data_IF_808055841209
#
_entry.id   IF_808055841209
#
_cell.length_a   1.000
_cell.length_b   1.000
_cell.length_c   1.000
_cell.angle_alpha   90.00
_cell.angle_beta   90.00
_cell.angle_gamma   90.00
#
_symmetry.space_group_name_H-M   'P 1'
#
loop_
_entity.id
_entity.type
_entity.pdbx_description
1 polymer ?
#
# COMPACT_ATOMS: atom_id res chain seq x y z
N UNK A 1 -0.77 -9.38 10.07
CA UNK A 1 -0.88 -10.50 9.03
C UNK A 1 0.45 -9.24 8.38
N UNK A 2 0.84 -10.10 7.00
CA UNK A 2 1.59 -9.72 5.69
C UNK A 2 0.59 -10.00 4.50
N UNK A 3 0.14 -8.45 3.92
CA UNK A 3 -0.57 -8.35 3.01
C UNK A 3 0.24 -7.78 1.82
N UNK A 4 -0.01 -8.06 0.56
CA UNK A 4 0.20 -7.61 -0.63
C UNK A 4 -1.26 -7.04 -1.60
N UNK A 5 -1.35 -5.90 -1.45
CA UNK A 5 -2.33 -5.43 -1.94
C UNK A 5 -1.68 -4.73 -3.28
N UNK A 6 -2.44 -5.37 -4.50
CA UNK A 6 -2.66 -4.63 -5.47
C UNK A 6 -3.69 -3.87 -6.39
N UNK A 7 -3.05 -2.46 -6.62
CA UNK A 7 -3.88 -1.34 -7.24
C UNK A 7 -4.64 -0.77 -5.97
N UNK A 8 -3.69 -0.67 -4.81
CA UNK A 8 -3.54 0.33 -3.88
C UNK A 8 -4.12 1.77 -3.75
N UNK A 9 -3.70 2.31 -5.09
CA UNK A 9 -4.47 3.23 -5.51
C UNK A 9 -5.97 3.85 -5.91
N UNK A 10 -6.54 2.58 -5.97
CA UNK A 10 -8.02 2.56 -6.52
C UNK A 10 -9.21 2.95 -5.01
N UNK A 11 -10.39 3.61 -5.39
CA UNK A 11 -10.93 3.61 -4.16
C UNK A 11 -11.16 2.75 -3.24
N UNK A 12 -11.47 1.57 -3.66
CA UNK A 12 -11.22 -0.11 -2.70
C UNK A 12 -9.79 -0.30 -2.15
N UNK A 13 -8.82 -0.06 -2.95
CA UNK A 13 -7.44 -0.26 -2.83
C UNK A 13 -6.88 0.43 -1.57
N UNK A 14 -7.51 1.50 -1.66
CA UNK A 14 -6.70 2.86 -0.18
C UNK A 14 -7.69 2.26 1.05
N UNK A 15 -9.10 2.13 0.80
CA UNK A 15 -9.81 1.05 2.34
C UNK A 15 -9.46 0.25 2.73
N UNK A 16 -8.73 -0.67 2.28
CA UNK A 16 -8.54 -1.82 2.22
C UNK A 16 -6.98 -1.75 2.96
N UNK A 17 -6.00 -0.97 2.41
CA UNK A 17 -4.90 -0.47 2.76
C UNK A 17 -4.96 -0.02 4.07
N UNK A 18 -5.96 1.29 4.51
CA UNK A 18 -6.35 1.91 5.68
C UNK A 18 -6.30 1.29 6.76
N UNK A 19 -7.35 0.41 6.54
CA UNK A 19 -7.91 -0.97 7.86
C UNK A 19 -6.87 -1.63 8.17
N UNK A 20 -6.00 -2.15 7.33
CA UNK A 20 -5.50 -3.10 7.27
C UNK A 20 -4.35 -2.49 8.43
N UNK A 21 -3.65 -1.42 7.89
CA UNK A 21 -2.68 -0.93 8.68
C UNK A 21 -3.30 -0.12 10.12
N UNK A 22 -4.23 0.01 10.27
CA UNK A 22 -5.25 0.24 11.52
C UNK A 22 -5.64 -0.97 12.21
N UNK A 23 -5.31 -1.70 11.56
CA UNK A 23 -5.19 -3.12 12.66
C UNK A 23 -3.74 -3.90 12.54
N UNK A 24 -3.21 -2.91 12.43
CA UNK A 24 -1.56 -3.29 12.51
C UNK A 24 -0.82 -4.33 11.57
N UNK A 25 -1.44 -4.61 10.84
CA UNK A 25 -0.53 -5.25 9.53
C UNK A 25 0.10 -4.80 8.74
N UNK A 26 1.15 -5.62 8.71
CA UNK A 26 2.56 -5.44 7.54
C UNK A 26 2.03 -5.09 6.06
N UNK A 27 1.92 -3.87 5.34
CA UNK A 27 1.72 -4.43 4.11
C UNK A 27 2.39 -3.67 2.57
N UNK A 28 2.31 -4.06 2.05
CA UNK A 28 3.07 -4.02 0.63
C UNK A 28 1.93 -3.84 -0.51
N UNK A 29 2.02 -2.72 -0.42
CA UNK A 29 0.96 -2.12 -1.88
C UNK A 29 2.01 -1.76 -3.03
N UNK A 30 1.46 -2.56 -3.98
CA UNK A 30 2.16 -2.53 -5.35
C UNK A 30 1.57 -1.98 -6.22
N UNK A 31 1.82 -0.74 -6.77
CA UNK A 31 1.14 0.13 -7.85
C UNK A 31 1.94 0.57 -9.16
N UNK A 32 1.35 0.77 -9.61
CA UNK A 32 1.79 1.41 -10.95
C UNK A 32 2.56 2.63 -11.12
N UNK A 33 2.11 3.74 -10.32
CA UNK A 33 2.96 5.07 -10.34
C UNK A 33 2.73 5.54 -8.49
N UNK A 34 4.18 5.78 -7.75
CA UNK A 34 4.11 5.68 -6.73
C UNK A 34 3.73 7.03 -6.00
N UNK A 35 3.46 8.29 -7.05
CA UNK A 35 3.37 9.38 -6.72
C UNK A 35 1.48 9.54 -6.50
N UNK A 36 1.14 8.25 -7.49
CA UNK A 36 -0.28 8.21 -7.37
C UNK A 36 -0.99 7.52 -5.90
N UNK A 37 0.03 7.32 -4.73
CA UNK A 37 -0.67 6.98 -3.59
C UNK A 37 -1.03 8.62 -2.71
N UNK A 38 -1.87 7.94 -2.08
CA UNK A 38 -1.97 9.49 -1.05
C UNK A 38 -1.22 8.89 -0.29
N UNK A 39 -0.57 10.62 0.10
CA UNK A 39 0.48 10.37 1.35
C UNK A 39 -0.17 9.86 2.83
N UNK A 40 0.37 8.46 2.80
CA UNK A 40 0.30 7.31 3.43
C UNK A 40 1.24 7.19 4.72
N UNK A 41 0.85 6.82 5.95
CA UNK A 41 1.51 6.81 6.92
C UNK A 41 3.09 6.71 7.01
N UNK A 42 4.14 7.52 7.31
CA UNK A 42 4.96 7.45 7.58
C UNK A 42 6.15 6.59 7.00
N UNK A 43 6.93 7.02 6.12
CA UNK A 43 7.67 6.02 5.11
C UNK A 43 8.48 4.74 6.27
N UNK A 44 8.88 5.60 7.66
CA UNK A 44 9.57 4.95 8.71
C UNK A 44 8.63 3.43 9.35
N UNK A 45 7.22 3.70 8.67
CA UNK A 45 6.87 2.63 9.82
C UNK A 45 6.32 1.47 8.62
N UNK A 46 6.10 0.24 8.58
CA UNK A 46 6.48 -1.01 8.30
C UNK A 46 5.90 -1.44 6.77
N UNK A 47 6.08 -0.89 5.93
CA UNK A 47 5.28 -0.09 4.39
C UNK A 47 6.29 -0.31 3.74
N UNK A 48 5.97 -1.35 2.82
CA UNK A 48 6.82 -1.46 1.31
C UNK A 48 5.30 -1.00 0.12
N UNK A 49 6.09 0.03 -0.36
CA UNK A 49 5.66 0.65 -1.63
C UNK A 49 5.82 0.01 -2.59
N UNK A 50 6.24 -1.20 -3.22
CA UNK A 50 6.48 -1.83 -4.55
C UNK A 50 5.70 -1.24 -5.85
N UNK A 51 6.97 -0.53 -6.95
CA UNK A 51 6.20 0.08 -8.37
C UNK A 51 6.14 -1.62 -8.92
N UNK A 52 5.11 -1.52 -9.79
CA UNK A 52 4.96 -2.64 -10.64
C UNK A 52 5.40 -2.30 -11.84
N UNK A 53 7.26 -2.16 -11.75
CA UNK A 53 8.26 -2.72 -13.01
C UNK A 53 8.06 -4.05 -12.89
N UNK A 54 6.92 -4.87 -13.30
CA UNK A 54 7.39 -6.02 -13.63
C UNK A 54 7.77 -6.14 -15.31
N UNK A 55 8.70 -7.33 -15.48
CA UNK A 55 9.73 -7.23 -16.49
C UNK A 55 8.42 -7.47 -18.09
#
# INVERSE_FOLDING_TARGET
MRLTVFGATGGVGREIVGQALAAGHEVTAVVRDPDRLPEGPDPAAPHGVVALDDP
#
